data_IF_015411292959
#
_entry.id   IF_015411292959
#
_cell.length_a   1.000
_cell.length_b   1.000
_cell.length_c   1.000
_cell.angle_alpha   90.00
_cell.angle_beta   90.00
_cell.angle_gamma   90.00
#
_symmetry.space_group_name_H-M   'P 1'
#
loop_
_entity.id
_entity.type
_entity.pdbx_description
1 polymer ?
#
# COMPACT_ATOMS: atom_id res chain seq x y z
N UNK A 1 19.25 -24.87 -30.39
CA UNK A 1 19.15 -25.49 -29.38
C UNK A 1 19.73 -25.05 -28.18
N UNK A 2 19.22 -24.61 -27.61
CA UNK A 2 18.47 -24.93 -26.34
C UNK A 2 19.00 -25.82 -25.37
N UNK A 3 19.10 -25.60 -23.85
CA UNK A 3 17.99 -25.36 -23.31
C UNK A 3 18.86 -24.64 -22.08
N UNK A 4 18.45 -23.24 -21.43
CA UNK A 4 17.61 -23.15 -20.06
C UNK A 4 18.20 -23.93 -19.29
N UNK A 5 19.01 -23.03 -18.10
CA UNK A 5 18.95 -23.27 -16.65
C UNK A 5 17.94 -22.81 -15.72
N UNK A 6 16.65 -23.45 -14.92
CA UNK A 6 16.25 -23.03 -13.98
C UNK A 6 16.50 -22.69 -12.44
N UNK A 7 16.60 -21.96 -12.03
CA UNK A 7 16.67 -22.23 -10.32
C UNK A 7 16.08 -20.59 -9.68
N UNK A 8 15.23 -21.18 -8.87
CA UNK A 8 14.35 -20.24 -8.55
C UNK A 8 15.26 -19.47 -7.03
N UNK A 9 14.64 -18.63 -6.40
CA UNK A 9 15.16 -17.73 -4.83
C UNK A 9 15.66 -16.09 -5.02
N UNK A 10 14.95 -15.15 -5.22
CA UNK A 10 15.19 -13.75 -5.34
C UNK A 10 14.52 -13.16 -4.43
N UNK A 11 14.80 -12.99 -2.99
CA UNK A 11 14.34 -12.18 -2.58
C UNK A 11 14.42 -10.52 -3.15
N UNK A 12 13.40 -10.07 -3.15
CA UNK A 12 13.47 -8.76 -3.66
C UNK A 12 14.05 -7.56 -2.95
N UNK A 13 15.65 -7.32 -2.97
CA UNK A 13 15.87 -6.34 -2.41
C UNK A 13 15.59 -4.92 -3.07
N UNK A 14 14.62 -3.72 -2.81
CA UNK A 14 15.10 -2.38 -3.60
C UNK A 14 16.42 -1.73 -3.13
N UNK A 15 16.88 -1.84 -4.26
CA UNK A 15 18.41 -0.83 -4.62
C UNK A 15 17.90 0.82 -4.23
N UNK A 16 18.37 1.38 -3.37
CA UNK A 16 18.22 2.72 -3.33
C UNK A 16 19.74 3.52 -3.57
N UNK A 17 19.85 4.19 -4.82
CA UNK A 17 20.69 5.14 -4.84
C UNK A 17 21.14 6.21 -3.77
N UNK A 18 22.23 6.08 -3.42
CA UNK A 18 23.19 7.26 -2.39
C UNK A 18 23.90 7.98 -3.91
N UNK A 19 23.23 9.71 -3.62
CA UNK A 19 23.74 10.81 -4.17
C UNK A 19 25.11 11.33 -3.15
N UNK A 20 26.32 10.71 -3.52
CA UNK A 20 27.50 11.71 -2.40
C UNK A 20 27.41 13.18 -3.08
N UNK A 21 27.24 14.16 -1.88
CA UNK A 21 27.82 14.93 -2.56
C UNK A 21 28.98 15.52 -1.01
N UNK A 22 30.50 15.49 -1.53
CA UNK A 22 31.64 15.97 -1.11
C UNK A 22 31.86 17.42 -1.24
N UNK A 23 31.87 17.94 0.09
CA UNK A 23 32.84 19.35 0.05
C UNK A 23 33.35 19.33 1.32
N UNK A 24 34.74 19.62 1.48
CA UNK A 24 35.65 19.70 2.07
C UNK A 24 36.24 21.23 2.90
N UNK A 25 36.31 21.21 4.21
CA UNK A 25 37.21 22.62 5.03
C UNK A 25 36.27 22.97 5.87
N UNK A 26 36.53 23.49 6.88
CA UNK A 26 38.22 23.77 7.90
C UNK A 26 38.20 24.12 9.07
N UNK A 27 39.08 23.89 9.54
CA UNK A 27 38.96 23.92 11.07
C UNK A 27 40.02 24.98 11.73
N UNK A 28 38.22 25.56 12.66
CA UNK A 28 38.79 26.98 13.23
C UNK A 28 38.13 26.72 14.60
N UNK A 29 38.85 26.60 15.56
CA UNK A 29 38.63 26.45 17.18
C UNK A 29 37.62 28.00 17.37
N UNK A 30 36.20 27.48 17.96
CA UNK A 30 35.80 29.03 18.34
C UNK A 30 34.88 28.43 19.89
N UNK A 31 35.88 28.51 21.18
CA UNK A 31 34.55 27.91 22.45
C UNK A 31 33.31 29.34 21.93
N UNK A 32 32.41 29.05 21.79
CA UNK A 32 31.59 29.61 22.65
C UNK A 32 29.80 28.83 23.35
N UNK A 33 29.66 29.10 24.43
CA UNK A 33 28.11 28.77 24.94
C UNK A 33 27.29 27.99 24.23
N UNK A 34 27.25 26.52 25.07
CA UNK A 34 25.88 25.89 24.97
C UNK A 34 24.69 26.88 25.18
N UNK A 35 23.53 26.86 24.14
CA UNK A 35 22.04 27.25 24.70
C UNK A 35 21.77 26.12 23.75
N UNK A 36 20.42 25.67 24.32
CA UNK A 36 19.84 24.80 23.85
C UNK A 36 19.03 25.00 22.60
N UNK A 37 19.38 24.72 21.35
CA UNK A 37 18.70 25.05 19.88
C UNK A 37 17.83 23.77 19.29
N UNK A 38 17.00 23.46 20.66
CA UNK A 38 15.74 22.32 20.32
C UNK A 38 14.63 23.47 20.46
N UNK A 39 14.30 24.19 21.52
CA UNK A 39 13.07 25.21 21.61
C UNK A 39 13.13 26.27 20.45
N UNK A 40 14.03 26.78 19.76
CA UNK A 40 13.87 27.95 18.67
C UNK A 40 13.22 27.32 17.43
N UNK A 41 13.97 26.06 17.08
CA UNK A 41 13.97 25.73 15.87
C UNK A 41 12.01 25.02 15.75
N UNK A 42 11.63 24.65 16.93
CA UNK A 42 10.45 23.95 17.21
C UNK A 42 9.17 25.48 16.97
N UNK A 43 9.62 26.35 17.56
CA UNK A 43 9.01 27.59 17.95
C UNK A 43 8.96 28.36 16.14
N UNK A 44 9.68 28.17 15.67
CA UNK A 44 9.66 28.94 14.23
C UNK A 44 8.82 28.07 13.42
N UNK A 45 8.39 26.64 13.52
CA UNK A 45 8.20 25.50 12.45
C UNK A 45 6.68 26.20 12.59
N UNK A 46 6.05 26.15 13.88
CA UNK A 46 4.92 26.10 14.29
C UNK A 46 4.48 27.28 14.06
N UNK A 47 5.10 28.38 14.18
CA UNK A 47 4.43 29.98 13.17
C UNK A 47 4.47 29.67 11.91
N UNK A 48 5.16 28.41 11.38
CA UNK A 48 5.26 28.93 9.46
C UNK A 48 3.53 27.89 9.30
N UNK A 49 3.51 27.20 10.08
CA UNK A 49 2.11 26.22 10.18
C UNK A 49 0.79 27.07 10.50
N UNK A 50 0.83 27.91 11.66
CA UNK A 50 -0.32 28.83 11.38
C UNK A 50 -0.15 29.71 10.17
N UNK A 51 0.85 30.60 9.91
CA UNK A 51 1.05 31.19 8.46
C UNK A 51 0.43 30.29 7.56
N UNK A 52 0.44 29.10 7.32
CA UNK A 52 -0.24 28.21 6.18
C UNK A 52 -1.37 28.07 6.56
N UNK A 53 -2.03 27.84 7.64
CA UNK A 53 -3.62 27.67 7.90
C UNK A 53 -4.17 29.27 8.01
N UNK A 54 -3.60 30.46 8.06
CA UNK A 54 -4.26 31.77 7.76
C UNK A 54 -3.83 31.63 6.47
N UNK A 55 -3.13 31.46 5.45
CA UNK A 55 -3.19 31.25 4.18
C UNK A 55 -4.06 30.50 3.37
N UNK A 56 -4.74 29.76 3.84
CA UNK A 56 -5.86 28.54 3.75
C UNK A 56 -7.18 29.89 3.51
N UNK A 57 -7.53 30.47 4.14
CA UNK A 57 -8.03 31.68 4.50
C UNK A 57 -8.64 32.58 2.72
N UNK A 58 -7.35 32.61 2.25
CA UNK A 58 -7.08 33.14 1.12
C UNK A 58 -7.64 33.17 0.00
N UNK A 59 -8.51 34.21 -0.85
CA UNK A 59 -9.20 34.33 -1.88
C UNK A 59 -8.64 33.57 -3.37
N UNK A 60 -7.11 33.29 -3.53
CA UNK A 60 -6.69 33.04 -4.71
C UNK A 60 -6.29 31.49 -4.39
N UNK A 61 -6.83 30.74 -4.92
CA UNK A 61 -6.53 29.04 -5.31
C UNK A 61 -4.83 28.92 -5.17
N UNK A 62 -3.78 29.52 -5.97
CA UNK A 62 -2.67 29.12 -5.65
C UNK A 62 -1.77 29.50 -4.52
N UNK A 63 -2.66 30.48 -4.09
CA UNK A 63 -1.87 30.76 -2.32
C UNK A 63 -2.51 29.54 -1.92
N UNK A 64 -4.15 29.51 -2.28
CA UNK A 64 -4.36 27.96 -0.77
C UNK A 64 -3.51 26.91 -1.72
N UNK A 65 -2.95 26.68 -2.11
CA UNK A 65 -2.08 25.41 -3.08
C UNK A 65 -1.11 25.26 -2.70
N UNK A 66 -0.40 26.66 -2.23
CA UNK A 66 1.29 26.55 -1.53
C UNK A 66 1.00 26.28 -0.55
N UNK A 67 -0.14 26.92 0.43
CA UNK A 67 -0.17 26.45 2.11
C UNK A 67 -0.26 24.91 2.07
N UNK A 68 -1.31 24.61 1.67
CA UNK A 68 -1.56 23.29 1.64
C UNK A 68 -0.33 22.43 1.24
N UNK A 69 0.48 22.90 0.12
CA UNK A 69 2.11 21.95 -0.13
C UNK A 69 2.76 22.48 1.02
N UNK A 70 2.97 22.95 1.98
CA UNK A 70 3.88 23.50 3.05
C UNK A 70 3.26 22.94 4.12
N UNK A 71 1.84 22.59 3.93
CA UNK A 71 1.35 21.76 5.65
C UNK A 71 1.58 20.58 5.24
N UNK A 72 1.55 19.93 3.41
CA UNK A 72 1.82 18.47 3.59
C UNK A 72 3.21 18.22 3.75
N UNK A 73 4.29 19.21 3.22
CA UNK A 73 5.51 18.73 3.75
C UNK A 73 6.38 18.97 5.32
N UNK A 74 5.15 19.66 5.97
CA UNK A 74 5.88 19.66 7.13
C UNK A 74 4.87 17.95 7.95
N UNK A 75 3.98 17.88 7.82
CA UNK A 75 2.98 16.83 8.19
C UNK A 75 4.42 15.45 7.61
N UNK A 76 4.59 15.54 6.54
CA UNK A 76 5.93 14.16 5.71
C UNK A 76 6.90 14.34 6.95
N UNK A 77 7.56 15.68 7.67
CA UNK A 77 8.80 15.73 8.14
C UNK A 77 8.83 15.31 9.66
N UNK A 78 7.91 15.73 10.01
CA UNK A 78 7.57 15.13 11.64
C UNK A 78 6.26 15.06 11.69
N UNK A 79 5.81 14.27 13.21
CA UNK A 79 4.16 14.56 13.39
C UNK A 79 3.93 15.52 13.85
N UNK A 80 3.20 16.15 13.30
CA UNK A 80 2.58 17.84 14.27
C UNK A 80 1.64 17.54 15.04
N UNK A 81 2.40 17.01 16.34
CA UNK A 81 0.98 16.56 17.45
C UNK A 81 0.26 17.64 17.60
N UNK A 82 1.51 18.58 18.11
CA UNK A 82 1.20 20.16 18.88
C UNK A 82 -0.05 21.36 18.53
N UNK A 83 0.11 20.71 17.28
CA UNK A 83 -0.50 21.45 15.70
C UNK A 83 -1.75 20.97 15.90
N UNK A 84 -1.57 19.66 15.26
CA UNK A 84 -2.91 18.76 14.97
C UNK A 84 -3.76 19.34 16.40
N UNK A 85 -3.37 19.26 17.51
CA UNK A 85 -4.34 19.00 19.12
C UNK A 85 -5.11 20.22 19.04
N UNK A 86 -4.01 21.35 18.89
CA UNK A 86 -4.96 23.05 18.88
C UNK A 86 -5.92 22.93 17.77
N UNK A 87 -5.72 22.72 16.47
CA UNK A 87 -6.27 23.64 15.14
C UNK A 87 -6.67 22.34 14.41
N UNK A 88 -7.22 20.87 14.40
CA UNK A 88 -7.64 19.67 13.59
C UNK A 88 -8.55 20.69 12.83
N UNK A 89 -9.88 21.07 13.56
CA UNK A 89 -11.03 20.87 13.47
C UNK A 89 -10.95 22.63 12.06
N UNK A 90 -10.13 23.48 12.91
CA UNK A 90 -9.92 24.32 11.28
C UNK A 90 -8.68 23.77 10.19
N UNK A 91 -8.47 23.62 10.79
CA UNK A 91 -7.18 22.56 8.96
C UNK A 91 -8.63 22.07 8.39
N UNK A 92 -9.29 21.04 9.02
CA UNK A 92 -10.09 20.10 8.17
C UNK A 92 -10.97 20.56 7.88
N UNK A 93 -12.25 22.08 8.42
CA UNK A 93 -12.85 22.49 7.99
C UNK A 93 -12.24 23.19 6.14
N UNK A 94 -11.09 23.73 6.51
CA UNK A 94 -10.39 24.36 5.21
C UNK A 94 -10.06 23.37 4.25
N UNK A 95 -9.65 22.34 4.31
CA UNK A 95 -9.26 21.18 3.52
C UNK A 95 -10.61 20.94 2.50
N UNK A 96 -11.77 20.42 3.53
CA UNK A 96 -13.12 20.56 3.28
C UNK A 96 -13.56 21.55 2.30
N UNK A 97 -13.38 23.21 2.76
CA UNK A 97 -14.03 24.21 1.94
C UNK A 97 -13.48 23.76 0.24
N UNK A 98 -11.72 23.52 0.36
CA UNK A 98 -10.93 22.99 -0.88
C UNK A 98 -11.34 22.30 -1.76
N UNK A 99 -11.88 21.20 -0.95
CA UNK A 99 -12.67 19.88 -1.43
C UNK A 99 -13.74 20.38 -2.45
N UNK A 100 -14.62 21.24 -1.72
CA UNK A 100 -16.13 21.92 -2.34
C UNK A 100 -15.99 22.87 -3.50
N UNK A 101 -14.73 23.74 -3.39
CA UNK A 101 -14.48 24.71 -4.45
C UNK A 101 -13.45 24.75 -5.50
N UNK A 102 -11.93 24.13 -5.02
CA UNK A 102 -10.96 24.04 -5.25
C UNK A 102 -10.95 23.78 -6.44
N UNK A 103 -9.79 24.14 -7.09
CA UNK A 103 -9.24 23.29 -8.66
C UNK A 103 -8.77 21.99 -8.30
N UNK A 104 -8.82 21.34 -9.43
CA UNK A 104 -8.06 19.67 -9.16
C UNK A 104 -7.14 19.19 -8.34
N UNK A 105 -5.77 19.82 -8.33
CA UNK A 105 -4.58 20.21 -8.03
C UNK A 105 -5.16 20.68 -6.09
N UNK A 106 -5.56 21.59 -6.44
CA UNK A 106 -6.27 22.00 -4.73
C UNK A 106 -7.13 20.61 -4.08
N UNK A 107 -8.01 20.32 -4.64
CA UNK A 107 -8.60 19.13 -3.93
C UNK A 107 -7.61 18.12 -3.77
N UNK A 108 -6.37 17.67 -4.61
CA UNK A 108 -5.45 17.05 -4.37
C UNK A 108 -4.69 16.78 -3.02
N UNK A 109 -4.32 18.09 -3.31
CA UNK A 109 -3.51 18.58 -2.04
C UNK A 109 -4.45 18.94 -1.10
N UNK A 110 -5.31 19.09 -0.79
CA UNK A 110 -6.77 19.31 0.64
C UNK A 110 -6.88 17.74 0.99
N UNK A 111 -7.16 17.19 0.15
CA UNK A 111 -7.06 15.42 0.13
C UNK A 111 -6.21 14.39 0.95
N UNK A 112 -5.19 14.79 0.28
CA UNK A 112 -3.86 14.37 1.11
C UNK A 112 -3.55 14.84 2.39
N UNK A 113 -3.74 16.13 2.66
CA UNK A 113 -3.75 17.03 3.81
C UNK A 113 -5.11 16.48 5.03
N UNK A 114 -5.48 15.89 4.84
CA UNK A 114 -6.88 15.68 5.50
C UNK A 114 -6.00 13.89 5.70
N UNK A 115 -5.62 12.94 4.97
CA UNK A 115 -5.58 11.76 5.17
C UNK A 115 -4.42 12.01 6.11
N UNK A 116 -2.99 12.60 5.84
CA UNK A 116 -2.13 12.82 6.70
C UNK A 116 -2.51 14.07 8.07
N UNK A 117 -3.52 14.34 8.34
CA UNK A 117 -4.48 14.68 9.14
C UNK A 117 -4.72 13.54 10.50
N UNK A 118 -5.32 12.75 9.86
CA UNK A 118 -6.09 11.58 10.28
C UNK A 118 -4.95 10.52 10.77
N UNK A 119 -3.73 10.08 9.92
CA UNK A 119 -2.88 9.72 10.37
C UNK A 119 -1.93 10.00 11.75
N UNK A 120 -1.55 11.52 11.73
CA UNK A 120 -0.95 12.24 12.66
C UNK A 120 -1.87 12.36 14.27
N UNK A 121 -3.34 12.45 14.22
CA UNK A 121 -4.36 12.29 15.29
C UNK A 121 -4.40 11.01 15.92
N UNK A 122 -4.27 9.76 14.78
CA UNK A 122 -4.26 8.31 15.28
C UNK A 122 -5.62 8.22 15.70
N UNK A 123 -6.21 6.87 15.91
CA UNK A 123 -7.53 6.49 16.20
C UNK A 123 -8.26 7.03 17.86
N UNK A 124 -9.50 7.61 17.54
CA UNK A 124 -10.31 7.81 18.49
C UNK A 124 -10.85 8.80 18.19
N UNK A 125 -11.58 9.66 19.00
CA UNK A 125 -12.80 10.94 18.87
C UNK A 125 -12.57 11.56 18.03
N UNK A 126 -11.17 12.04 17.43
CA UNK A 126 -11.03 13.20 16.63
C UNK A 126 -11.10 12.43 15.34
N UNK A 127 -10.60 11.50 15.02
CA UNK A 127 -10.46 10.58 13.48
C UNK A 127 -12.13 10.06 13.35
N UNK A 128 -13.04 9.85 14.16
CA UNK A 128 -14.11 9.38 13.92
C UNK A 128 -14.94 10.81 13.14
N UNK A 129 -14.86 12.31 14.13
CA UNK A 129 -15.14 13.34 13.33
C UNK A 129 -14.42 13.83 12.24
N UNK A 130 -12.70 13.50 12.41
CA UNK A 130 -12.73 13.56 10.80
C UNK A 130 -13.49 12.57 9.44
N UNK A 131 -13.70 11.80 9.96
CA UNK A 131 -14.07 10.75 9.16
C UNK A 131 -16.08 10.91 8.57
N UNK A 132 -16.31 11.32 10.12
CA UNK A 132 -17.74 11.66 9.67
C UNK A 132 -18.08 13.04 8.81
N UNK A 133 -17.02 14.45 8.97
CA UNK A 133 -16.97 15.48 8.22
C UNK A 133 -16.47 15.28 7.12
N UNK A 134 -15.80 14.17 6.83
CA UNK A 134 -15.06 13.66 5.38
C UNK A 134 -16.60 13.32 4.19
N UNK A 135 -17.07 12.25 4.83
CA UNK A 135 -17.76 11.13 4.04
C UNK A 135 -19.28 11.99 3.06
N UNK A 136 -19.51 13.19 3.56
CA UNK A 136 -20.80 13.94 2.93
C UNK A 136 -19.97 14.89 1.66
N UNK A 137 -19.27 16.02 1.83
CA UNK A 137 -18.54 16.79 1.34
C UNK A 137 -17.43 15.88 -0.03
N UNK A 138 -16.89 14.49 0.19
CA UNK A 138 -16.21 13.85 -0.82
C UNK A 138 -17.30 12.92 -1.57
N UNK A 139 -18.35 12.74 -1.23
CA UNK A 139 -19.16 11.87 -1.82
C UNK A 139 -20.30 12.80 -2.67
N UNK A 140 -20.13 13.68 -2.30
CA UNK A 140 -20.56 15.26 -3.29
C UNK A 140 -19.49 15.49 -4.43
N UNK A 141 -18.51 15.67 -4.15
CA UNK A 141 -17.47 15.98 -5.36
C UNK A 141 -17.36 14.65 -6.33
N UNK A 142 -17.83 13.41 -5.30
CA UNK A 142 -17.22 12.24 -6.02
C UNK A 142 -18.40 12.28 -7.26
N UNK A 143 -19.79 12.55 -7.21
CA UNK A 143 -20.99 12.71 -7.92
C UNK A 143 -20.95 13.93 -8.98
N UNK A 144 -20.07 14.52 -8.56
CA UNK A 144 -19.66 16.03 -9.88
C UNK A 144 -18.80 15.63 -10.96
N UNK A 145 -18.46 13.53 -10.96
CA UNK A 145 -17.88 13.32 -12.29
C UNK A 145 -16.44 14.14 -12.24
N UNK A 146 -15.90 14.39 -11.43
CA UNK A 146 -14.39 15.11 -11.91
C UNK A 146 -13.29 14.91 -13.12
N UNK A 147 -12.59 15.45 -12.42
CA UNK A 147 -11.31 14.64 -13.59
C UNK A 147 -10.32 13.57 -12.80
N UNK A 148 -10.04 12.89 -13.47
CA UNK A 148 -9.56 11.03 -12.85
C UNK A 148 -8.51 11.46 -11.66
N UNK A 149 -7.33 13.03 -11.92
CA UNK A 149 -6.67 13.04 -11.00
C UNK A 149 -7.65 13.11 -9.36
N UNK A 150 -8.46 13.87 -9.48
CA UNK A 150 -9.66 14.46 -8.24
C UNK A 150 -9.96 13.45 -7.94
N UNK A 151 -10.62 12.46 -8.59
CA UNK A 151 -11.05 11.58 -8.55
C UNK A 151 -10.43 10.32 -7.70
N UNK A 152 -8.90 10.21 -8.45
CA UNK A 152 -8.31 9.06 -7.35
C UNK A 152 -7.86 9.87 -6.07
N UNK A 153 -7.38 11.30 -5.92
CA UNK A 153 -7.30 11.96 -4.77
C UNK A 153 -8.39 11.60 -3.37
N UNK A 154 -9.41 11.90 -3.86
CA UNK A 154 -11.07 11.94 -3.04
C UNK A 154 -11.04 10.37 -2.68
N UNK A 155 -10.77 9.37 -3.61
CA UNK A 155 -10.85 8.05 -3.06
C UNK A 155 -9.83 7.30 -2.04
N UNK A 156 -8.23 8.23 -2.08
CA UNK A 156 -7.53 7.81 -1.42
C UNK A 156 -7.80 8.18 0.10
N UNK A 157 -8.40 9.58 0.32
CA UNK A 157 -8.13 10.19 1.37
C UNK A 157 -9.79 9.66 1.98
N UNK A 158 -10.87 9.18 1.49
CA UNK A 158 -11.95 8.32 2.03
C UNK A 158 -11.43 7.04 2.53
N UNK A 159 -10.63 6.23 1.98
CA UNK A 159 -10.07 5.24 2.28
C UNK A 159 -8.96 5.43 3.64
N UNK A 160 -8.13 6.72 3.82
CA UNK A 160 -7.29 6.70 4.36
C UNK A 160 -7.97 7.53 6.07
N UNK A 161 -8.51 8.17 5.85
CA UNK A 161 -9.76 8.34 7.20
C UNK A 161 -11.06 7.20 7.48
N UNK A 162 -10.98 6.56 6.66
CA UNK A 162 -12.19 5.30 7.10
C UNK A 162 -11.19 4.72 7.92
N UNK A 163 -10.12 4.20 6.95
CA UNK A 163 -8.97 3.58 7.88
C UNK A 163 -8.57 3.49 9.56
N UNK A 164 -8.53 4.96 9.67
CA UNK A 164 -7.94 5.22 10.71
C UNK A 164 -9.21 5.73 12.07
N UNK A 165 -10.36 6.16 11.67
CA UNK A 165 -11.92 6.65 11.99
C UNK A 165 -12.60 5.41 12.20
N UNK A 166 -12.63 4.69 11.46
CA UNK A 166 -13.63 3.44 11.06
C UNK A 166 -13.44 2.72 12.40
N UNK A 167 -13.92 2.94 13.67
CA UNK A 167 -14.17 1.90 14.76
C UNK A 167 -15.24 0.84 14.58
N UNK A 168 -16.28 1.24 13.71
CA UNK A 168 -17.68 0.35 13.49
C UNK A 168 -17.86 -0.51 12.16
N UNK A 169 -17.72 -1.51 12.24
CA UNK A 169 -17.76 -2.10 11.00
C UNK A 169 -18.86 -1.41 9.82
N UNK A 170 -20.26 -0.74 9.98
CA UNK A 170 -21.44 0.02 9.75
C UNK A 170 -20.09 1.35 8.87
N UNK A 171 -19.68 1.96 9.63
CA UNK A 171 -18.35 3.22 8.53
C UNK A 171 -17.93 2.63 8.14
N UNK A 172 -17.18 1.77 8.05
CA UNK A 172 -15.77 1.22 6.91
C UNK A 172 -16.67 0.69 5.63
N UNK A 173 -18.29 0.08 5.91
CA UNK A 173 -18.91 -0.41 4.94
C UNK A 173 -19.14 0.41 4.15
N UNK A 174 -19.89 1.85 5.28
CA UNK A 174 -20.44 2.58 3.73
C UNK A 174 -19.52 3.35 3.45
N UNK A 175 -18.32 3.49 2.95
CA UNK A 175 -17.20 4.20 2.71
C UNK A 175 -16.85 3.24 2.00
N UNK A 176 -16.46 2.33 1.86
CA UNK A 176 -16.58 0.46 1.05
C UNK A 176 -17.64 0.99 0.00
N UNK A 177 -19.03 1.54 0.19
CA UNK A 177 -19.85 1.10 -0.65
C UNK A 177 -19.68 2.40 -1.59
N UNK A 178 -19.39 3.75 -1.05
CA UNK A 178 -19.07 4.53 -1.82
C UNK A 178 -18.02 4.73 -2.75
N UNK A 179 -17.01 3.92 -2.68
CA UNK A 179 -15.84 3.50 -3.67
C UNK A 179 -16.55 2.82 -4.38
N UNK A 180 -17.17 1.84 -4.14
CA UNK A 180 -17.86 0.72 -5.00
C UNK A 180 -18.99 1.13 -5.72
N UNK A 181 -19.51 2.75 -6.07
CA UNK A 181 -20.60 3.03 -6.56
C UNK A 181 -19.83 3.93 -7.89
N UNK A 182 -18.08 3.84 -7.59
CA UNK A 182 -17.42 4.76 -8.47
C UNK A 182 -17.24 4.13 -9.80
N UNK A 183 -16.58 2.10 -9.54
CA UNK A 183 -16.80 1.13 -10.14
C UNK A 183 -17.98 0.89 -11.08
N UNK A 184 -19.28 0.95 -10.43
CA UNK A 184 -20.25 0.40 -10.54
C UNK A 184 -21.04 1.44 -10.32
N UNK A 185 -21.37 2.21 -11.34
CA UNK A 185 -22.76 3.87 -11.15
C UNK A 185 -23.46 2.61 -11.50
N UNK A 186 -25.03 2.94 -10.37
CA UNK A 186 -25.79 2.75 -10.80
C UNK A 186 -26.91 3.07 -11.86
N UNK A 187 -27.14 2.58 -13.26
CA UNK A 187 -27.54 3.40 -13.99
C UNK A 187 -28.75 4.05 -13.43
N UNK A 188 -28.98 5.37 -13.61
CA UNK A 188 -30.05 6.05 -13.64
C UNK A 188 -31.01 6.28 -15.36
N UNK A 189 -31.99 6.08 -14.78
CA UNK A 189 -32.81 5.90 -16.24
C UNK A 189 -32.48 6.64 -17.17
N UNK A 190 -31.70 7.58 -17.35
CA UNK A 190 -31.47 8.44 -19.02
C UNK A 190 -30.31 9.15 -19.40
N UNK A 191 -29.56 8.33 -18.51
CA UNK A 191 -28.06 9.23 -18.79
C UNK A 191 -26.63 7.78 -19.11
N UNK A 192 -26.36 7.64 -20.52
CA UNK A 192 -25.08 6.72 -20.34
C UNK A 192 -24.48 6.80 -19.60
N UNK A 193 -23.82 6.26 -18.32
CA UNK A 193 -23.05 6.60 -17.92
C UNK A 193 -21.38 6.19 -18.41
N UNK A 194 -21.03 7.33 -18.56
CA UNK A 194 -19.38 7.70 -19.22
C UNK A 194 -18.66 5.99 -18.46
N UNK A 195 -18.06 5.19 -18.63
CA UNK A 195 -17.36 3.81 -18.52
C UNK A 195 -16.54 4.44 -17.59
N UNK A 196 -16.05 4.39 -15.87
CA UNK A 196 -14.79 4.87 -15.57
C UNK A 196 -13.48 4.34 -16.87
N UNK A 197 -12.38 5.51 -16.01
CA UNK A 197 -11.15 4.71 -16.48
C UNK A 197 -10.42 4.15 -16.07
N UNK A 198 -9.52 3.32 -16.46
CA UNK A 198 -8.93 2.26 -16.08
C UNK A 198 -8.09 2.44 -14.68
N UNK A 199 -7.39 3.55 -14.64
CA UNK A 199 -6.91 4.58 -13.37
C UNK A 199 -7.92 4.59 -12.57
N UNK A 200 -9.09 5.02 -12.65
CA UNK A 200 -9.73 5.05 -11.59
C UNK A 200 -10.61 3.89 -11.02
N UNK A 201 -10.89 3.01 -12.20
CA UNK A 201 -11.67 1.58 -11.37
C UNK A 201 -10.14 0.81 -10.72
N UNK A 202 -8.70 1.19 -10.66
CA UNK A 202 -7.71 0.65 -10.16
C UNK A 202 -7.53 1.31 -8.88
N UNK A 203 -7.64 1.99 -8.47
CA UNK A 203 -8.15 3.25 -7.78
C UNK A 203 -8.87 2.71 -6.74
N UNK A 204 -10.54 2.61 -7.15
CA UNK A 204 -11.17 2.18 -6.87
C UNK A 204 -11.31 0.63 -5.81
N UNK A 205 -10.54 -0.24 -6.87
CA UNK A 205 -10.48 -1.55 -6.25
C UNK A 205 -9.29 -1.84 -5.22
N UNK A 206 -8.10 -0.56 -5.24
CA UNK A 206 -6.93 -0.45 -4.19
C UNK A 206 -7.79 -0.28 -3.22
N UNK A 207 -8.54 1.07 -3.09
CA UNK A 207 -8.91 1.54 -1.85
C UNK A 207 -10.32 0.93 -0.85
N UNK A 208 -10.70 0.29 -1.93
CA UNK A 208 -11.74 -0.96 -1.30
C UNK A 208 -11.24 -2.15 -0.80
N UNK A 209 -10.38 -2.56 -1.06
CA UNK A 209 -9.23 -3.81 -0.62
C UNK A 209 -8.75 -3.18 0.35
N UNK A 210 -8.12 -2.20 0.47
CA UNK A 210 -7.42 -1.67 1.52
C UNK A 210 -8.56 -1.68 2.99
N UNK A 211 -9.25 -1.27 2.45
CA UNK A 211 -10.88 -1.18 3.39
C UNK A 211 -10.98 -2.50 4.18
N UNK A 212 -11.12 -3.23 3.00
CA UNK A 212 -11.87 -4.79 3.41
C UNK A 212 -10.40 -5.12 4.97
N UNK A 213 -9.46 -4.79 4.51
CA UNK A 213 -8.52 -5.18 5.56
C UNK A 213 -9.02 -5.41 7.08
N UNK A 214 -9.45 -4.08 7.70
CA UNK A 214 -10.12 -4.14 9.00
C UNK A 214 -11.03 -4.34 9.11
N UNK A 215 -11.71 -5.31 8.41
CA UNK A 215 -13.08 -5.53 8.06
C UNK A 215 -13.03 -7.51 8.98
N UNK A 216 -13.53 -7.61 9.75
CA UNK A 216 -13.26 -9.58 9.56
C UNK A 216 -14.61 -10.13 8.88
N UNK A 217 -14.37 -11.29 8.18
CA UNK A 217 -15.13 -11.78 7.09
C UNK A 217 -16.90 -12.15 7.83
N UNK A 218 -16.85 -12.01 9.16
CA UNK A 218 -18.10 -11.89 9.91
C UNK A 218 -18.93 -11.20 10.15
N UNK A 219 -18.13 -9.70 10.21
CA UNK A 219 -19.15 -8.54 10.52
C UNK A 219 -19.61 -7.73 9.23
N UNK A 220 -19.04 -8.47 7.78
CA UNK A 220 -20.14 -8.19 6.29
C UNK A 220 -20.91 -8.27 6.46
N UNK A 221 -21.84 -7.55 5.66
CA UNK A 221 -23.30 -7.66 5.31
C UNK A 221 -23.37 -8.63 3.82
N UNK A 222 -23.92 -10.06 3.85
CA UNK A 222 -23.89 -11.16 3.14
C UNK A 222 -24.12 -10.52 1.79
N UNK A 223 -24.86 -9.15 1.72
CA UNK A 223 -25.54 -9.08 0.58
C UNK A 223 -25.17 -7.78 -0.30
N UNK A 224 -23.91 -7.35 0.52
CA UNK A 224 -23.08 -5.95 0.01
C UNK A 224 -22.19 -6.04 -1.04
N UNK A 225 -21.83 -7.17 -1.00
CA UNK A 225 -20.65 -7.42 -1.86
C UNK A 225 -20.88 -8.62 -2.55
N UNK A 226 -22.15 -9.22 -2.68
CA UNK A 226 -22.24 -10.38 -3.90
C UNK A 226 -21.70 -9.59 -5.26
N UNK A 227 -21.46 -10.61 -5.91
CA UNK A 227 -20.41 -10.84 -7.24
C UNK A 227 -19.58 -10.02 -7.18
N UNK A 228 -18.94 -9.26 -6.19
CA UNK A 228 -17.24 -8.91 -5.97
C UNK A 228 -16.40 -10.03 -6.98
N UNK A 229 -16.50 -11.23 -6.76
CA UNK A 229 -15.20 -12.14 -7.12
C UNK A 229 -15.62 -11.94 -8.75
N UNK A 230 -16.62 -12.24 -9.03
CA UNK A 230 -16.97 -12.59 -10.54
C UNK A 230 -16.75 -11.46 -11.04
N UNK A 231 -17.04 -10.15 -10.54
CA UNK A 231 -16.26 -8.89 -11.14
C UNK A 231 -14.60 -8.64 -11.03
N UNK A 232 -14.11 -8.86 -10.16
CA UNK A 232 -12.64 -9.10 -9.98
C UNK A 232 -11.96 -10.09 -11.00
N UNK A 233 -12.61 -11.42 -11.12
CA UNK A 233 -12.65 -12.09 -12.64
C UNK A 233 -12.72 -11.64 -13.77
N UNK A 234 -13.43 -10.51 -13.79
CA UNK A 234 -13.31 -10.02 -15.16
C UNK A 234 -12.20 -8.95 -15.34
N UNK A 235 -11.64 -8.20 -14.29
CA UNK A 235 -10.87 -7.23 -14.40
C UNK A 235 -9.50 -7.99 -14.66
N UNK A 236 -8.87 -9.11 -14.09
CA UNK A 236 -7.83 -9.82 -14.78
C UNK A 236 -7.61 -9.96 -15.88
N UNK A 237 -8.93 -10.07 -16.83
CA UNK A 237 -8.96 -10.51 -18.18
C UNK A 237 -8.93 -9.09 -19.39
N UNK A 238 -8.84 -7.46 -18.81
CA UNK A 238 -8.58 -6.19 -19.16
C UNK A 238 -7.15 -6.03 -19.18
N UNK A 239 -6.86 -5.40 -20.66
CA UNK A 239 -5.32 -5.07 -20.95
C UNK A 239 -4.43 -4.15 -19.81
N UNK A 240 -5.13 -3.93 -18.82
CA UNK A 240 -4.32 -3.02 -17.97
C UNK A 240 -3.94 -3.21 -17.00
N UNK A 241 -2.63 -3.43 -16.83
CA UNK A 241 -1.42 -4.20 -15.96
C UNK A 241 -2.06 -3.90 -14.60
N UNK A 242 -2.04 -2.69 -14.50
CA UNK A 242 -2.02 -1.81 -12.93
C UNK A 242 -3.42 -2.87 -12.39
N UNK A 243 -4.55 -2.24 -13.32
CA UNK A 243 -5.97 -2.89 -12.94
C UNK A 243 -5.78 -4.86 -13.44
N UNK A 244 -5.61 -5.40 -13.71
CA UNK A 244 -5.26 -6.67 -12.66
C UNK A 244 -4.23 -6.78 -11.86
N UNK A 245 -3.39 -6.25 -11.54
CA UNK A 245 -2.53 -6.34 -10.34
C UNK A 245 -3.26 -6.26 -9.01
N UNK A 246 -4.64 -4.58 -9.24
CA UNK A 246 -5.14 -4.46 -7.51
C UNK A 246 -6.09 -5.64 -7.86
N UNK A 247 -6.83 -6.12 -8.75
CA UNK A 247 -8.31 -6.94 -8.96
C UNK A 247 -7.49 -8.29 -8.68
N UNK A 248 -6.47 -8.96 -8.86
CA UNK A 248 -5.64 -9.63 -8.09
C UNK A 248 -5.16 -9.93 -6.57
N UNK A 249 -4.79 -8.70 -6.18
CA UNK A 249 -4.74 -8.72 -4.88
C UNK A 249 -6.48 -8.23 -4.07
N UNK A 250 -7.21 -7.63 -4.16
CA UNK A 250 -8.45 -8.10 -3.80
C UNK A 250 -8.99 -9.45 -3.93
N UNK A 251 -8.92 -10.25 -5.19
CA UNK A 251 -9.09 -11.24 -4.72
C UNK A 251 -7.81 -12.14 -3.89
N UNK A 252 -6.69 -11.84 -4.04
CA UNK A 252 -6.03 -12.47 -3.08
C UNK A 252 -6.57 -12.20 -1.50
N UNK A 253 -6.59 -11.57 -1.45
CA UNK A 253 -7.58 -10.65 0.50
C UNK A 253 -9.27 -11.51 0.45
N UNK A 254 -9.73 -11.72 -0.71
CA UNK A 254 -11.16 -12.15 -0.22
C UNK A 254 -10.93 -13.67 -0.03
N UNK A 255 -9.91 -14.87 -0.38
CA UNK A 255 -9.74 -15.61 -0.45
C UNK A 255 -8.35 -15.99 1.31
N UNK A 256 -8.28 -14.83 1.61
CA UNK A 256 -7.26 -14.89 2.92
C UNK A 256 -8.20 -14.81 3.93
N UNK A 257 -9.53 -14.46 3.60
CA UNK A 257 -10.85 -14.15 4.55
C UNK A 257 -11.76 -14.98 4.81
N UNK A 258 -11.61 -15.85 3.73
CA UNK A 258 -12.14 -17.37 4.46
C UNK A 258 -13.87 -17.29 4.11
N UNK A 259 -14.39 -15.83 3.89
CA UNK A 259 -15.88 -15.69 4.38
C UNK A 259 -16.50 -15.62 2.47
N UNK A 260 -15.90 -16.91 1.71
CA UNK A 260 -16.16 -16.76 -0.02
C UNK A 260 -17.95 -16.27 -0.17
N UNK A 261 -18.52 -17.35 0.53
CA UNK A 261 -19.73 -16.91 -0.01
C UNK A 261 -20.95 -15.98 0.38
N UNK A 262 -19.81 -14.75 1.29
CA UNK A 262 -20.83 -13.34 1.02
C UNK A 262 -20.42 -12.70 0.04
N UNK A 263 -19.27 -12.58 -0.99
CA UNK A 263 -19.00 -11.94 -2.31
C UNK A 263 -19.09 -12.86 -3.44
N UNK A 264 -19.70 -14.28 -3.43
CA UNK A 264 -20.45 -14.77 -4.44
C UNK A 264 -21.66 -14.60 -4.52
N UNK A 265 -22.14 -14.02 -5.60
CA UNK A 265 -23.69 -14.06 -6.39
C UNK A 265 -24.82 -15.06 -6.15
N UNK A 266 -25.92 -14.90 -5.27
CA UNK A 266 -26.50 -16.13 -5.22
C UNK A 266 -27.33 -15.96 -6.44
N UNK A 267 -27.32 -17.39 -7.43
CA UNK A 267 -28.04 -17.77 -8.67
C UNK A 267 -29.46 -17.40 -8.20
N UNK A 268 -30.09 -16.44 -8.76
CA UNK A 268 -31.16 -16.20 -9.06
C UNK A 268 -32.32 -17.52 -9.72
N UNK A 269 -32.74 -18.54 -8.69
CA UNK A 269 -33.18 -19.53 -9.21
C UNK A 269 -34.44 -19.09 -8.94
N UNK A 270 -35.21 -18.76 -9.74
CA UNK A 270 -37.09 -18.47 -10.54
C UNK A 270 -37.11 -19.60 -9.32
N UNK A 271 -37.55 -20.08 -8.51
CA UNK A 271 -38.24 -21.57 -8.44
C UNK A 271 -38.43 -21.81 -6.72
N UNK A 272 -39.47 -21.46 -6.12
CA UNK A 272 -39.99 -22.24 -4.90
C UNK A 272 -38.92 -22.52 -3.37
N UNK A 273 -39.21 -22.08 -2.45
CA UNK A 273 -38.75 -21.98 -1.16
C UNK A 273 -38.70 -23.67 -0.08
N UNK A 274 -38.68 -24.52 -0.95
CA UNK A 274 -38.90 -25.80 -0.33
C UNK A 274 -37.61 -26.80 -0.55
N UNK A 275 -36.68 -27.10 0.24
CA UNK A 275 -35.53 -27.80 0.30
C UNK A 275 -34.40 -27.05 0.20
N UNK A 276 -33.70 -26.66 1.89
CA UNK A 276 -32.88 -26.11 2.42
C UNK A 276 -31.55 -27.00 1.79
N UNK A 277 -31.28 -28.11 2.15
CA UNK A 277 -29.96 -28.74 1.75
C UNK A 277 -29.04 -28.93 0.66
N UNK A 278 -30.16 -28.66 -0.58
CA UNK A 278 -29.83 -28.76 -1.91
C UNK A 278 -29.31 -27.18 -2.64
N UNK A 279 -29.61 -26.27 -1.82
CA UNK A 279 -29.14 -25.02 -2.01
C UNK A 279 -27.65 -24.86 -1.60
N UNK A 280 -27.41 -25.03 -0.17
CA UNK A 280 -25.98 -25.27 -0.18
C UNK A 280 -24.79 -25.82 -0.82
N UNK A 281 -25.00 -26.89 -1.39
CA UNK A 281 -23.96 -27.44 -2.21
C UNK A 281 -24.22 -27.38 -3.57
N UNK A 282 -25.14 -26.53 -4.01
CA UNK A 282 -25.06 -25.59 -5.05
C UNK A 282 -24.44 -24.65 -5.17
N UNK A 283 -24.37 -23.53 -4.18
CA UNK A 283 -23.74 -22.58 -4.02
C UNK A 283 -22.06 -22.73 -3.83
N UNK A 284 -21.88 -23.97 -2.81
CA UNK A 284 -20.54 -24.68 -2.96
C UNK A 284 -19.83 -24.71 -4.60
N UNK A 285 -20.43 -25.41 -5.08
CA UNK A 285 -19.97 -25.83 -6.78
C UNK A 285 -20.23 -24.79 -7.33
N UNK A 286 -20.50 -23.51 -6.90
CA UNK A 286 -20.40 -22.24 -7.78
C UNK A 286 -19.33 -21.48 -7.14
N UNK A 287 -19.07 -21.78 -5.92
CA UNK A 287 -18.06 -20.80 -5.39
C UNK A 287 -16.39 -21.82 -5.55
N UNK A 288 -16.47 -22.70 -6.15
CA UNK A 288 -15.22 -23.70 -6.48
C UNK A 288 -14.93 -23.17 -7.82
N UNK A 289 -16.15 -23.80 -8.44
CA UNK A 289 -16.18 -23.11 -10.22
C UNK A 289 -15.38 -21.76 -10.48
N UNK A 290 -15.91 -20.78 -9.83
CA UNK A 290 -15.71 -19.10 -9.57
C UNK A 290 -13.91 -19.49 -9.05
N UNK A 291 -13.62 -20.16 -7.97
CA UNK A 291 -12.09 -20.44 -7.63
C UNK A 291 -11.55 -20.69 -8.40
N UNK A 292 -11.28 -21.83 -9.33
CA UNK A 292 -11.02 -22.69 -10.48
C UNK A 292 -10.67 -21.49 -11.75
N UNK A 293 -12.20 -20.63 -11.96
CA UNK A 293 -11.61 -20.04 -13.05
C UNK A 293 -10.81 -18.91 -12.80
N UNK A 294 -10.73 -18.17 -11.39
CA UNK A 294 -9.95 -17.59 -11.46
C UNK A 294 -8.26 -18.12 -10.99
N UNK A 295 -8.18 -19.25 -10.14
CA UNK A 295 -7.01 -19.81 -10.72
C UNK A 295 -6.54 -20.21 -11.88
N UNK A 296 -6.62 -20.23 -12.81
CA UNK A 296 -6.67 -20.34 -14.43
C UNK A 296 -6.27 -19.04 -14.87
N UNK A 297 -6.73 -18.09 -14.44
CA UNK A 297 -6.11 -16.47 -15.07
C UNK A 297 -4.97 -16.50 -14.49
N UNK A 298 -4.76 -16.35 -12.44
CA UNK A 298 -3.71 -15.92 -12.17
C UNK A 298 -2.78 -17.30 -12.84
N UNK A 299 -2.94 -18.35 -13.11
CA UNK A 299 -1.41 -19.03 -13.83
C UNK A 299 -1.59 -18.37 -15.25
N UNK A 300 -2.15 -17.85 -16.09
CA UNK A 300 -2.06 -17.13 -17.42
C UNK A 300 -1.51 -16.22 -17.07
N UNK A 301 -1.29 -15.50 -16.35
CA UNK A 301 -1.39 -13.77 -15.96
C UNK A 301 0.49 -13.74 -15.28
N UNK A 302 0.59 -15.06 -14.48
CA UNK A 302 1.78 -15.30 -14.02
C UNK A 302 3.19 -15.72 -15.09
N UNK A 303 2.34 -16.42 -15.95
CA UNK A 303 3.53 -16.89 -16.93
C UNK A 303 3.29 -16.04 -18.48
N UNK A 304 2.35 -15.15 -18.36
CA UNK A 304 2.23 -14.23 -19.74
C UNK A 304 3.32 -13.87 -20.12
N UNK A 305 3.68 -14.08 -21.32
CA UNK A 305 4.64 -13.66 -22.67
C UNK A 305 4.89 -12.12 -22.47
N UNK A 306 6.42 -11.75 -22.68
CA UNK A 306 6.61 -10.45 -23.19
C UNK A 306 5.57 -9.95 -24.19
N UNK A 307 5.08 -9.48 -24.48
CA UNK A 307 4.34 -8.68 -26.20
C UNK A 307 5.34 -7.83 -26.45
N UNK A 308 5.51 -7.60 -27.79
CA UNK A 308 6.09 -6.48 -28.63
C UNK A 308 5.62 -5.10 -28.32
N UNK A 309 6.41 -3.94 -27.21
CA UNK A 309 6.29 -3.10 -26.85
C UNK A 309 5.99 -2.38 -25.55
N UNK A 310 5.91 -4.03 -24.38
CA UNK A 310 5.46 -3.76 -23.15
C UNK A 310 6.50 -3.09 -22.27
N UNK A 311 6.16 -2.45 -21.21
CA UNK A 311 7.60 -1.88 -20.69
C UNK A 311 8.07 -3.35 -19.51
N UNK A 312 9.04 -3.75 -19.53
CA UNK A 312 9.53 -4.77 -19.05
C UNK A 312 9.57 -5.03 -17.52
N UNK A 313 9.87 -3.60 -16.86
CA UNK A 313 9.66 -3.67 -15.40
C UNK A 313 7.92 -3.68 -15.10
N UNK A 314 7.33 -3.30 -16.01
CA UNK A 314 5.49 -3.46 -15.32
C UNK A 314 5.31 -4.79 -15.38
N UNK A 315 5.21 -5.85 -16.32
CA UNK A 315 5.51 -7.10 -16.48
C UNK A 315 6.17 -7.88 -15.57
N UNK A 316 7.43 -7.68 -15.21
CA UNK A 316 8.01 -8.51 -13.86
C UNK A 316 6.83 -8.28 -12.51
N UNK A 317 6.84 -7.12 -12.79
CA UNK A 317 6.10 -6.59 -11.18
C UNK A 317 4.84 -7.75 -11.20
N UNK A 318 4.03 -7.43 -12.56
CA UNK A 318 2.75 -8.18 -12.80
C UNK A 318 3.14 -9.62 -12.41
N UNK A 319 3.93 -10.27 -12.97
CA UNK A 319 4.71 -12.17 -13.11
C UNK A 319 4.72 -12.39 -11.26
N UNK A 320 5.57 -11.48 -10.53
CA UNK A 320 5.88 -11.49 -9.65
C UNK A 320 4.07 -11.31 -8.58
N UNK A 321 3.86 -10.55 -8.73
CA UNK A 321 2.50 -10.18 -7.92
C UNK A 321 1.80 -11.73 -8.63
N UNK A 322 0.97 -12.10 -9.55
CA UNK A 322 0.43 -13.03 -9.74
C UNK A 322 1.71 -14.85 -9.45
N UNK A 323 2.42 -14.33 -9.24
CA UNK A 323 2.96 -15.69 -8.62
C UNK A 323 2.47 -15.98 -7.25
N UNK A 324 2.92 -15.00 -6.27
CA UNK A 324 2.68 -14.77 -5.16
C UNK A 324 1.17 -15.04 -5.10
N UNK A 325 0.82 -15.08 -5.85
CA UNK A 325 -1.13 -15.35 -5.61
C UNK A 325 -1.05 -16.61 -6.57
N UNK A 326 -0.53 -16.96 -7.24
CA UNK A 326 -0.81 -18.60 -7.18
C UNK A 326 -0.06 -19.16 -5.92
N UNK A 327 0.99 -18.92 -5.77
CA UNK A 327 1.01 -20.18 -5.13
C UNK A 327 0.44 -19.77 -3.67
N UNK A 328 -0.24 -18.36 -2.63
CA UNK A 328 -1.20 -18.63 -2.45
C UNK A 328 -2.29 -19.53 -2.28
N UNK A 329 -2.74 -19.16 -3.72
CA UNK A 329 -4.18 -20.06 -4.26
C UNK A 329 -4.45 -21.58 -4.28
N UNK A 330 -3.11 -21.95 -4.34
CA UNK A 330 -2.93 -23.23 -4.72
C UNK A 330 -2.01 -24.30 -3.27
N UNK A 331 -0.87 -23.52 -2.28
CA UNK A 331 -0.19 -24.27 -1.54
C UNK A 331 -0.25 -23.15 -0.36
N UNK A 332 -1.19 -22.38 -0.16
CA UNK A 332 -1.70 -21.60 0.72
C UNK A 332 -0.45 -20.67 1.20
N UNK A 333 0.50 -20.52 0.55
CA UNK A 333 1.94 -19.71 0.76
C UNK A 333 1.66 -18.16 0.85
N UNK A 334 1.38 -17.40 1.93
CA UNK A 334 1.27 -15.79 1.60
C UNK A 334 2.58 -15.40 1.58
N UNK A 335 3.09 -14.49 0.92
CA UNK A 335 4.19 -13.48 0.31
C UNK A 335 4.78 -13.26 1.46
N UNK A 336 5.67 -13.71 2.14
CA UNK A 336 6.87 -12.90 3.26
C UNK A 336 7.73 -11.84 2.93
N UNK A 337 7.42 -10.58 2.80
CA UNK A 337 8.30 -9.62 2.27
C UNK A 337 8.46 -8.32 3.57
N UNK A 338 10.13 -8.78 3.56
CA UNK A 338 10.94 -8.04 4.63
C UNK A 338 11.46 -6.35 3.65
N UNK A 339 10.65 -5.38 4.38
CA UNK A 339 11.82 -4.13 4.16
C UNK A 339 12.21 -3.68 5.32
N UNK A 340 13.47 -2.82 4.81
CA UNK A 340 14.07 -2.25 5.98
C UNK A 340 13.81 -0.46 6.21
N UNK A 341 13.40 -0.17 7.13
CA UNK A 341 13.02 1.11 7.99
C UNK A 341 13.53 1.72 8.97
N UNK A 342 14.28 2.64 8.64
CA UNK A 342 15.26 3.12 9.79
C UNK A 342 16.33 2.03 10.65
N UNK A 343 16.58 1.18 9.64
CA UNK A 343 17.69 0.35 10.32
C UNK A 343 16.90 -1.29 11.00
N UNK A 344 15.65 -1.29 10.77
CA UNK A 344 14.98 -2.56 11.13
C UNK A 344 13.97 -3.04 10.21
N UNK A 345 14.13 -4.42 10.39
CA UNK A 345 13.26 -5.45 9.13
C UNK A 345 11.83 -5.18 9.55
N UNK A 346 11.02 -4.62 9.06
CA UNK A 346 9.31 -4.94 8.89
C UNK A 346 9.05 -6.23 7.73
N UNK A 347 7.96 -7.23 8.35
CA UNK A 347 7.81 -8.25 7.53
C UNK A 347 6.52 -8.01 7.48
N UNK A 348 5.88 -8.66 6.57
CA UNK A 348 4.56 -8.86 6.51
C UNK A 348 4.04 -10.43 6.34
N UNK A 349 3.95 -11.18 6.75
CA UNK A 349 3.19 -12.29 6.58
C UNK A 349 1.66 -12.66 5.85
N UNK A 350 0.82 -11.60 5.77
CA UNK A 350 -0.29 -11.86 5.34
C UNK A 350 -0.37 -10.92 4.02
N UNK A 351 -1.70 -11.23 3.22
CA UNK A 351 -2.41 -10.07 2.15
C UNK A 351 -2.64 -8.83 2.84
N UNK A 352 -3.28 -8.98 4.08
CA UNK A 352 -3.99 -8.15 4.48
C UNK A 352 -3.29 -7.06 4.88
N UNK A 353 -1.88 -7.48 5.54
CA UNK A 353 -0.50 -6.96 6.09
C UNK A 353 0.53 -5.94 4.56
N UNK A 354 0.07 -6.61 3.46
CA UNK A 354 0.67 -6.23 2.42
C UNK A 354 0.02 -5.34 2.03
N UNK A 355 -1.26 -5.33 1.49
CA UNK A 355 -2.21 -4.27 0.72
C UNK A 355 -1.91 -3.25 1.64
N UNK A 356 -2.43 -3.30 3.12
CA UNK A 356 -2.34 -1.89 4.21
C UNK A 356 -0.65 -1.29 3.79
N UNK A 357 0.40 -2.39 3.74
CA UNK A 357 1.93 -1.47 3.97
C UNK A 357 1.82 -0.69 2.41
N UNK A 358 1.36 -1.20 1.18
CA UNK A 358 1.34 -1.08 0.43
C UNK A 358 0.66 0.11 -0.19
N UNK A 359 -0.90 0.23 0.14
CA UNK A 359 -1.21 1.76 0.19
C UNK A 359 -1.05 2.94 0.84
N UNK A 360 -0.58 2.58 2.38
CA UNK A 360 0.23 3.57 3.15
C UNK A 360 1.26 4.14 2.62
N UNK A 361 2.55 3.24 2.08
CA UNK A 361 3.69 3.87 1.35
C UNK A 361 3.35 4.30 0.26
N UNK A 362 2.66 4.34 -0.50
CA UNK A 362 2.02 5.22 -1.56
C UNK A 362 1.35 6.31 -1.30
N UNK A 363 0.46 6.76 -0.43
CA UNK A 363 -0.21 7.63 0.12
C UNK A 363 0.54 8.66 0.78
N UNK A 364 1.46 8.08 1.60
CA UNK A 364 3.00 8.88 2.77
C UNK A 364 4.00 9.05 1.90
N UNK A 365 4.16 8.41 0.56
CA UNK A 365 5.14 8.70 0.26
C UNK A 365 6.31 9.14 0.38
N UNK A 366 7.08 10.21 0.38
CA UNK A 366 8.68 10.55 1.08
C UNK A 366 8.53 10.45 2.72
N UNK A 367 7.38 11.06 3.60
CA UNK A 367 7.01 10.91 4.54
C UNK A 367 6.85 9.23 5.00
N UNK A 368 6.82 8.44 4.46
CA UNK A 368 6.69 6.77 4.67
C UNK A 368 7.81 6.36 6.15
N UNK A 369 8.99 6.75 5.69
CA UNK A 369 10.00 6.33 6.72
C UNK A 369 9.88 7.04 7.90
N UNK A 370 9.12 8.05 7.92
CA UNK A 370 10.08 9.04 9.08
C UNK A 370 8.24 8.88 9.74
N UNK A 371 6.97 8.35 9.75
CA UNK A 371 5.88 8.57 9.96
C UNK A 371 5.95 6.67 10.58
N UNK A 372 6.98 5.65 10.12
CA UNK A 372 6.86 4.31 10.44
C UNK A 372 7.98 4.76 11.50
N UNK A 373 8.71 5.64 12.12
CA UNK A 373 9.37 5.83 12.78
C UNK A 373 9.12 6.09 14.25
N UNK A 374 8.42 7.14 13.61
CA UNK A 374 7.40 7.76 14.84
C UNK A 374 5.94 7.91 15.27
N UNK A 375 5.51 7.38 14.58
CA UNK A 375 3.88 7.17 14.61
C UNK A 375 3.54 5.98 15.53
N UNK A 376 2.73 6.02 16.63
CA UNK A 376 2.85 5.12 17.67
C UNK A 376 1.72 4.16 16.54
N UNK A 377 0.56 5.10 15.87
CA UNK A 377 -0.52 4.16 15.53
C UNK A 377 -0.24 3.16 14.22
N UNK A 378 1.13 3.49 13.38
CA UNK A 378 1.67 2.79 12.02
C UNK A 378 2.46 1.41 12.77
N UNK A 379 3.22 2.12 13.99
CA UNK A 379 3.63 0.87 14.96
C UNK A 379 2.86 -0.01 15.38
N UNK A 380 1.55 0.32 15.91
CA UNK A 380 0.49 -1.08 16.39
C UNK A 380 -0.05 -1.43 15.01
N UNK A 381 -0.84 -1.13 14.15
CA UNK A 381 -0.56 -1.38 12.46
C UNK A 381 -0.08 -2.32 12.03
N UNK A 382 1.81 -2.26 12.43
CA UNK A 382 1.85 -3.07 11.53
C UNK A 382 3.02 -4.04 12.48
N UNK A 383 2.69 -4.09 13.76
CA UNK A 383 3.42 -4.73 14.92
C UNK A 383 4.84 -4.12 15.01
N UNK A 384 5.19 -3.39 14.74
CA UNK A 384 6.87 -2.72 14.13
C UNK A 384 7.29 -1.74 15.55
N UNK A 385 8.23 -2.02 16.15
CA UNK A 385 8.83 -1.47 16.71
C UNK A 385 10.19 -0.99 16.47
N UNK A 386 10.40 0.53 16.01
CA UNK A 386 11.40 1.42 15.41
C UNK A 386 12.72 0.89 16.84
N UNK A 387 13.89 1.25 16.21
CA UNK A 387 15.10 1.34 16.99
C UNK A 387 14.83 3.04 17.37
N UNK A 388 14.13 3.00 18.65
CA UNK A 388 14.87 4.15 19.59
C UNK A 388 16.29 4.95 19.19
N UNK A 389 16.25 5.38 18.36
CA UNK A 389 17.53 6.77 18.69
C UNK A 389 17.79 6.93 20.17
N UNK A 390 18.57 6.49 20.67
CA UNK A 390 18.78 7.34 22.01
C UNK A 390 19.41 8.20 21.47
N UNK A 391 19.17 9.52 21.53
CA UNK A 391 20.11 10.42 21.81
C UNK A 391 21.29 10.24 22.80
N UNK A 392 22.06 9.16 22.78
CA UNK A 392 23.31 9.04 23.49
C UNK A 392 23.58 7.52 23.25
N UNK A 393 24.32 7.28 21.97
CA UNK A 393 25.51 6.57 21.67
C UNK A 393 24.62 5.65 20.42
N UNK A 394 24.74 6.58 19.55
CA UNK A 394 24.91 5.12 18.03
C UNK A 394 26.24 4.48 18.15
N UNK A 395 26.15 3.11 18.73
CA UNK A 395 26.78 1.96 18.48
C UNK A 395 27.15 2.03 16.52
N UNK A 396 28.33 3.08 16.38
CA UNK A 396 28.89 3.21 15.68
C UNK A 396 30.19 2.37 15.60
N UNK A 397 29.64 1.25 14.96
CA UNK A 397 31.28 0.36 14.82
C UNK A 397 31.99 0.78 14.49
N UNK A 398 33.18 0.77 15.67
CA UNK A 398 34.58 1.60 15.89
C UNK A 398 34.87 1.37 14.12
N UNK A 399 35.82 1.80 13.47
CA UNK A 399 37.16 1.89 12.66
C UNK A 399 37.39 0.46 12.27
N UNK A 400 37.85 -0.16 13.64
CA UNK A 400 38.22 -1.45 13.62
C UNK A 400 37.32 -2.17 13.26
N UNK A 401 36.05 -2.44 14.25
CA UNK A 401 34.87 -3.57 13.75
C UNK A 401 34.08 -3.24 12.23
N UNK A 402 34.24 -1.78 11.26
CA UNK A 402 34.28 -1.88 9.94
C UNK A 402 35.05 -2.89 9.44
N UNK A 403 36.63 -2.81 9.51
CA UNK A 403 37.65 -3.60 8.87
C UNK A 403 37.42 -4.54 9.32
N UNK A 404 37.04 -5.11 10.48
CA UNK A 404 37.32 -6.14 11.16
C UNK A 404 36.05 -7.64 10.44
N UNK A 405 34.77 -6.73 10.07
CA UNK A 405 33.20 -7.46 9.72
C UNK A 405 32.92 -7.25 8.11
N UNK A 406 33.29 -5.90 7.67
CA UNK A 406 32.67 -5.66 6.28
C UNK A 406 33.97 -4.88 5.47
N UNK A 407 35.34 -5.28 5.85
CA UNK A 407 36.26 -5.34 5.00
C UNK A 407 36.26 -6.36 4.07
N UNK A 408 36.37 -6.55 2.60
CA UNK A 408 36.45 -7.49 1.33
C UNK A 408 37.50 -9.01 1.99
N UNK A 409 38.60 -8.17 2.67
CA UNK A 409 39.56 -9.23 3.55
C UNK A 409 38.93 -9.25 4.55
N UNK A 410 38.07 -9.24 5.11
CA UNK A 410 37.53 -9.81 6.57
C UNK A 410 37.46 -11.26 6.63
N UNK A 411 37.71 -12.09 8.40
CA UNK A 411 37.56 -13.57 8.27
C UNK A 411 35.96 -13.82 8.03
N UNK A 412 35.06 -12.96 8.49
CA UNK A 412 34.11 -13.21 7.46
C UNK A 412 33.84 -13.63 6.22
N UNK A 413 34.17 -12.41 5.78
CA UNK A 413 34.12 -12.37 4.22
C UNK A 413 35.04 -13.91 3.42
N UNK A 414 35.80 -13.62 4.15
CA UNK A 414 36.89 -14.84 3.52
C UNK A 414 36.14 -16.39 3.59
N UNK A 415 35.57 -16.67 4.70
CA UNK A 415 34.68 -17.86 5.22
C UNK A 415 33.83 -17.81 4.20
N UNK A 416 32.82 -17.04 4.49
CA UNK A 416 31.70 -16.93 2.63
C UNK A 416 32.18 -17.02 1.53
N UNK A 417 33.42 -16.40 1.23
CA UNK A 417 33.90 -17.10 -0.39
C UNK A 417 34.21 -18.48 -0.14
N UNK A 418 35.28 -18.74 0.96
CA UNK A 418 35.54 -20.35 0.92
C UNK A 418 34.17 -21.33 1.32
N UNK A 419 33.13 -20.92 1.89
CA UNK A 419 31.32 -21.95 1.56
C UNK A 419 31.04 -21.57 0.47
N UNK A 420 30.88 -20.73 -0.40
CA UNK A 420 30.69 -20.28 -2.04
C UNK A 420 31.10 -21.29 -2.78
N UNK A 421 32.80 -20.89 -2.48
CA UNK A 421 33.12 -22.04 -3.46
C UNK A 421 33.59 -23.77 -3.43
N UNK A 422 33.47 -23.57 -2.11
CA UNK A 422 32.69 -25.16 -1.89
C UNK A 422 31.86 -25.76 -2.25
N UNK A 423 30.48 -24.47 -2.30
CA UNK A 423 29.44 -24.77 -2.76
C UNK A 423 29.21 -25.29 -4.16
N UNK A 424 30.23 -24.54 -5.27
CA UNK A 424 30.56 -24.27 -6.33
C UNK A 424 31.03 -25.21 -6.31
N UNK A 425 32.42 -25.87 -6.13
CA UNK A 425 33.26 -27.69 -6.03
C UNK A 425 31.95 -28.37 -6.43
N UNK A 426 31.29 -28.65 -5.03
CA UNK A 426 30.10 -29.29 -4.80
C UNK A 426 28.94 -29.90 -6.02
N UNK A 427 28.63 -28.25 -6.75
CA UNK A 427 27.92 -28.32 -7.37
C UNK A 427 28.71 -28.32 -9.28
N UNK A 428 30.15 -28.26 -9.54
CA UNK A 428 30.82 -28.71 -10.64
C UNK A 428 30.81 -30.52 -10.42
N UNK A 429 30.96 -30.92 -8.90
CA UNK A 429 31.30 -32.27 -9.10
C UNK A 429 30.27 -33.11 -9.74
N UNK A 430 29.14 -32.72 -8.87
CA UNK A 430 27.98 -33.45 -9.41
C UNK A 430 27.83 -33.25 -10.74
N UNK A 431 28.00 -32.53 -11.66
CA UNK A 431 27.42 -31.86 -12.91
C UNK A 431 28.67 -33.45 -14.01
N UNK A 432 29.93 -33.04 -13.09
CA UNK A 432 30.90 -34.33 -13.66
C UNK A 432 30.44 -36.04 -13.64
N UNK A 433 30.02 -35.84 -12.18
CA UNK A 433 29.11 -37.46 -12.13
C UNK A 433 28.48 -37.77 -13.10
N UNK A 434 27.94 -36.77 -13.78
CA UNK A 434 26.84 -37.36 -15.00
C UNK A 434 27.43 -37.48 -16.46
N UNK A 435 28.48 -37.30 -16.66
CA UNK A 435 29.37 -37.49 -17.82
C UNK A 435 30.13 -38.87 -17.47
N UNK A 436 30.15 -39.31 -16.44
CA UNK A 436 31.21 -40.43 -16.55
C UNK A 436 30.29 -41.66 -16.52
N UNK A 437 29.22 -41.78 -16.33
CA UNK A 437 28.25 -43.23 -16.90
C UNK A 437 27.92 -43.03 -18.34
N UNK A 438 28.84 -43.73 -18.60
CA UNK A 438 28.23 -44.24 -20.32
C UNK A 438 29.79 -44.05 -21.33
N UNK A 439 30.68 -44.70 -20.73
CA UNK A 439 31.35 -46.19 -21.72
C UNK A 439 32.11 -47.07 -21.01
N UNK A 440 31.38 -48.46 -21.17
CA UNK A 440 32.10 -49.33 -21.15
C UNK A 440 31.01 -50.89 -21.61
N UNK A 441 31.14 -50.48 -23.37
CA UNK A 441 30.70 -51.59 -23.87
C UNK A 441 31.77 -52.24 -24.13
N UNK A 442 31.54 -53.99 -23.67
CA UNK A 442 32.14 -55.14 -24.65
C UNK A 442 32.17 -56.64 -23.85
#
# INVERSE_FOLDING_TARGET
MGRRSSQKKGAAMLDSDDADSVSSSSSMRSDNMIVPGIEEVQVDKDVLLDQCLDALYEKRGSTREKALTSIIEAFNNSLQHEFVEKKFATLLHQCLNSIKKGSAKEVALASHAIGLLAITTGPGEKAQEILEECVSPISEALKTRPESSKISALLECLAVVTFVGGEEPEQTEKSMQILWQMAHPKLGSNVAAAKPSPTVITMVVSAWSFLLTTMNGWALNPKSWQESISYFSTLLDKDDRLLRIAAGEALALIFEMGSLEKFCGETKSSGDPSIDEGNDSRKLMYVHGLKNKVLNQVRELSAEAGGKGSVKKDLNSQRNTFRDILDFLEDGYTPEISMKIGGESLNTSTWAQLIQLNFLKHFLGGGFVKHMQDNQFLHDVFAFTPKKKFLGAEYRMSGGEKRMYKSPNSALNKARTQLLNKQRMLSQDKNTGHFAVGFVDS
#
